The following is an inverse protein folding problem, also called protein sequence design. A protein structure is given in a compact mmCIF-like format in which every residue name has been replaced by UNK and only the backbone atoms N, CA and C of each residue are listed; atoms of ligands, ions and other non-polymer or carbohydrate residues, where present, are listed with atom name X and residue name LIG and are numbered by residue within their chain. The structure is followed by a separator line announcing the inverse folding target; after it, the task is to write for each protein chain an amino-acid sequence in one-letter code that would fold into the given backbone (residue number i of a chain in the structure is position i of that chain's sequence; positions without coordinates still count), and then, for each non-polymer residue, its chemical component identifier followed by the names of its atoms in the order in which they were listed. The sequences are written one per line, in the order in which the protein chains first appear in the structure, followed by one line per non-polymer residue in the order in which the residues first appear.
data_IF_274595365288
#
_entry.id   IF_274595365288
#
_cell.length_a   1.000
_cell.length_b   1.000
_cell.length_c   1.000
_cell.angle_alpha   90.00
_cell.angle_beta   90.00
_cell.angle_gamma   90.00
#
_symmetry.space_group_name_H-M   'P 1'
#
loop_
_entity.id
_entity.type
_entity.pdbx_description
1 polymer ?
#
# COMPACT_ATOMS: atom_id res chain seq x y z
N UNK A 1 -20.69 5.69 29.92
CA UNK A 1 -19.57 6.12 29.46
C UNK A 1 -18.53 4.62 28.97
N UNK A 2 -18.45 4.84 27.26
CA UNK A 2 -17.79 3.67 26.64
C UNK A 2 -16.54 3.88 26.94
N UNK A 3 -15.39 3.86 27.83
CA UNK A 3 -13.69 3.80 27.57
C UNK A 3 -13.43 3.13 26.78
N UNK A 4 -12.65 3.37 25.77
CA UNK A 4 -12.42 2.26 24.80
C UNK A 4 -10.53 2.34 25.26
N UNK A 5 -10.72 0.75 25.54
CA UNK A 5 -8.69 1.04 26.50
C UNK A 5 -7.99 1.53 25.21
N UNK A 6 -6.85 2.48 25.27
CA UNK A 6 -5.74 2.85 24.60
C UNK A 6 -5.23 2.63 23.36
N UNK A 7 -5.15 3.42 22.31
CA UNK A 7 -5.10 3.79 21.17
C UNK A 7 -3.37 3.72 20.79
N UNK A 8 -2.79 2.49 21.23
CA UNK A 8 -1.47 2.80 21.14
C UNK A 8 -0.82 1.73 20.24
N UNK A 9 -1.62 1.30 18.99
CA UNK A 9 -1.06 0.59 17.75
C UNK A 9 -1.59 0.78 16.60
N UNK A 10 -2.59 1.12 16.40
CA UNK A 10 -3.25 1.79 14.74
C UNK A 10 -4.21 3.18 15.06
N UNK A 11 -4.19 3.78 13.76
CA UNK A 11 -5.40 4.88 13.79
C UNK A 11 -7.37 4.33 13.51
N UNK A 12 -7.65 5.08 14.75
CA UNK A 12 -9.06 4.36 14.43
C UNK A 12 -9.94 4.78 13.35
N UNK A 13 -10.34 3.68 12.54
CA UNK A 13 -11.09 3.75 11.24
C UNK A 13 -12.36 4.41 11.11
N UNK A 14 -12.51 4.69 12.84
CA UNK A 14 -14.26 5.85 12.26
C UNK A 14 -14.04 6.96 12.27
N UNK A 15 -12.59 7.34 12.58
CA UNK A 15 -12.03 8.46 12.45
C UNK A 15 -11.91 8.97 10.84
N UNK A 16 -11.64 10.26 10.43
CA UNK A 16 -11.35 10.98 9.50
C UNK A 16 -9.40 10.38 9.52
N UNK A 17 -8.59 11.08 10.36
CA UNK A 17 -7.51 10.78 10.34
C UNK A 17 -7.03 8.92 9.99
N UNK A 18 -7.68 7.86 10.87
CA UNK A 18 -7.64 6.47 10.84
C UNK A 18 -7.91 6.07 9.52
N UNK A 19 -9.41 6.74 8.65
CA UNK A 19 -9.39 6.71 6.89
C UNK A 19 -8.12 7.28 6.64
N UNK A 20 -7.58 7.41 6.56
CA UNK A 20 -6.32 8.19 5.92
C UNK A 20 -5.72 7.79 5.89
N UNK A 21 -5.53 7.05 7.43
CA UNK A 21 -4.26 6.20 7.16
C UNK A 21 -4.39 4.73 6.68
N UNK A 22 -5.40 3.90 6.56
CA UNK A 22 -5.95 2.80 5.57
C UNK A 22 -5.78 3.36 4.37
N UNK A 23 -6.09 4.50 4.01
CA UNK A 23 -6.22 4.56 2.98
C UNK A 23 -4.91 4.58 2.07
N UNK A 24 -3.44 5.38 2.79
CA UNK A 24 -2.23 5.59 3.18
C UNK A 24 -1.59 3.93 2.59
N UNK A 25 -1.82 3.09 3.25
CA UNK A 25 -1.77 1.83 4.12
C UNK A 25 -1.80 0.69 2.85
N UNK A 26 -3.22 1.35 2.28
CA UNK A 26 -3.96 0.36 1.35
C UNK A 26 -2.92 0.34 0.05
N UNK A 27 -3.06 2.07 -0.53
CA UNK A 27 -1.93 2.92 -1.15
C UNK A 27 -0.62 2.00 -1.31
N UNK A 28 0.46 1.73 -0.60
CA UNK A 28 1.42 1.45 -0.53
C UNK A 28 1.10 0.05 -0.96
N UNK A 29 0.72 -0.71 0.06
CA UNK A 29 0.32 -2.30 -0.40
C UNK A 29 0.13 -2.75 -2.10
N UNK A 30 -0.56 -1.53 -3.07
CA UNK A 30 -0.83 -1.53 -4.17
C UNK A 30 0.21 -1.38 -5.00
N UNK A 31 1.55 -0.99 -4.44
CA UNK A 31 2.98 -0.49 -5.30
C UNK A 31 3.34 -2.03 -5.76
N UNK A 32 3.09 -3.14 -4.61
CA UNK A 32 3.83 -4.52 -5.14
C UNK A 32 2.74 -5.46 -4.49
N UNK A 33 1.38 -5.57 -5.08
CA UNK A 33 0.18 -6.21 -4.98
C UNK A 33 0.64 -7.67 -5.12
N UNK A 34 1.13 -8.20 -5.82
CA UNK A 34 1.60 -10.04 -5.94
C UNK A 34 2.84 -9.88 -5.00
N UNK A 35 3.68 -9.35 -4.13
CA UNK A 35 5.13 -8.85 -3.56
C UNK A 35 6.43 -9.13 -4.25
N UNK A 36 7.38 -8.20 -3.28
CA UNK A 36 7.83 -7.77 -4.17
C UNK A 36 9.36 -9.01 -5.13
N UNK A 37 9.31 -9.95 -5.30
CA UNK A 37 9.68 -11.10 -5.67
C UNK A 37 8.94 -11.04 -6.86
N UNK A 38 7.84 -10.50 -6.97
CA UNK A 38 7.21 -10.84 -8.29
C UNK A 38 7.58 -9.39 -9.21
N UNK A 39 7.90 -8.27 -8.83
CA UNK A 39 8.48 -7.29 -9.76
C UNK A 39 9.90 -7.86 -10.25
N UNK A 40 10.69 -8.39 -9.23
CA UNK A 40 12.14 -9.15 -9.43
C UNK A 40 11.81 -9.95 -10.08
N UNK A 41 10.89 -10.99 -10.00
CA UNK A 41 11.40 -12.14 -11.25
C UNK A 41 10.47 -11.17 -13.02
N UNK A 42 9.97 -10.09 -12.75
CA UNK A 42 9.60 -9.69 -14.36
C UNK A 42 11.07 -8.82 -14.51
N UNK A 43 11.80 -8.46 -13.95
CA UNK A 43 12.97 -7.36 -14.15
C UNK A 43 14.13 -8.73 -14.60
N UNK A 44 14.38 -9.94 -13.55
CA UNK A 44 15.06 -10.95 -14.34
C UNK A 44 15.26 -11.33 -15.52
N UNK A 45 14.05 -11.01 -16.21
CA UNK A 45 13.39 -11.77 -17.44
C UNK A 45 13.95 -10.46 -18.34
N UNK A 46 14.05 -8.98 -18.53
CA UNK A 46 14.54 -8.03 -19.32
C UNK A 46 13.52 -7.48 -19.13
N UNK A 47 11.83 -7.04 -18.11
CA UNK A 47 10.83 -6.67 -18.94
C UNK A 47 10.90 -5.36 -17.82
N UNK A 48 10.07 -4.56 -18.44
CA UNK A 48 9.31 -3.69 -17.55
C UNK A 48 7.89 -4.64 -16.95
N UNK A 49 7.84 -3.79 -15.57
CA UNK A 49 6.07 -4.35 -14.77
C UNK A 49 4.82 -3.30 -14.93
N UNK A 50 4.00 -3.85 -15.45
CA UNK A 50 3.23 -2.58 -15.89
C UNK A 50 3.03 -1.55 -15.32
N UNK A 51 3.53 -1.01 -14.52
CA UNK A 51 3.53 0.38 -13.43
C UNK A 51 4.41 0.98 -14.17
N UNK A 52 5.99 0.74 -13.96
CA UNK A 52 6.78 0.98 -14.87
C UNK A 52 6.90 1.40 -16.29
N UNK A 53 5.80 0.26 -16.83
CA UNK A 53 5.76 0.79 -18.57
C UNK A 53 4.54 2.12 -18.93
N UNK A 54 4.10 2.38 -18.02
CA UNK A 54 3.02 3.37 -17.39
C UNK A 54 3.76 4.33 -17.88
N UNK A 55 4.64 4.59 -16.45
CA UNK A 55 5.95 5.69 -16.03
C UNK A 55 6.70 6.06 -17.19
N UNK A 56 7.14 5.38 -17.81
CA UNK A 56 8.30 5.39 -19.10
C UNK A 56 7.47 6.07 -20.14
N UNK A 57 6.10 6.07 -20.21
CA UNK A 57 5.29 6.58 -21.27
C UNK A 57 5.49 8.04 -20.53
N UNK A 58 4.87 8.49 -19.84
CA UNK A 58 4.13 9.93 -18.95
C UNK A 58 5.49 10.49 -18.72
#
# INVERSE_FOLDING_TARGET
MTTHPSRLSKPDIHTTAGKLADLRSRREAAMAPSGEAAIEKVHAKGKLTARERILALL
#
